data_IF_702291767757
#
_entry.id   IF_702291767757
#
_cell.length_a   1.000
_cell.length_b   1.000
_cell.length_c   1.000
_cell.angle_alpha   90.00
_cell.angle_beta   90.00
_cell.angle_gamma   90.00
#
_symmetry.space_group_name_H-M   'P 1'
#
loop_
_entity.id
_entity.type
_entity.pdbx_description
1 polymer ?
#
# COMPACT_ATOMS: atom_id res chain seq x y z
N UNK A 1 -14.01 32.67 -10.48
CA UNK A 1 -14.71 31.52 -11.28
C UNK A 1 -13.69 30.58 -11.59
N UNK A 2 -12.46 31.04 -12.58
CA UNK A 2 -11.75 30.58 -13.16
C UNK A 2 -10.94 29.29 -11.94
N UNK A 3 -10.62 30.18 -10.67
CA UNK A 3 -9.91 29.11 -9.69
C UNK A 3 -10.69 27.86 -9.34
N UNK A 4 -12.09 28.37 -9.23
CA UNK A 4 -12.84 26.99 -8.83
C UNK A 4 -12.66 25.84 -10.09
N UNK A 5 -12.16 26.27 -11.36
CA UNK A 5 -11.86 25.12 -12.24
C UNK A 5 -10.65 24.49 -12.26
N UNK A 6 -9.67 25.60 -11.75
CA UNK A 6 -8.65 25.13 -11.49
C UNK A 6 -7.92 24.09 -10.32
N UNK A 7 -8.97 24.61 -9.80
CA UNK A 7 -8.71 23.58 -8.45
C UNK A 7 -9.50 22.30 -8.82
N UNK A 8 -10.39 22.48 -9.46
CA UNK A 8 -11.09 20.42 -10.19
C UNK A 8 -9.62 19.99 -10.56
N UNK A 9 -9.82 20.68 -11.77
CA UNK A 9 -8.48 20.22 -12.73
C UNK A 9 -7.22 19.40 -11.90
N UNK A 10 -6.86 20.05 -10.99
CA UNK A 10 -5.77 19.60 -10.09
C UNK A 10 -6.10 18.66 -8.82
N UNK A 11 -7.70 18.55 -8.79
CA UNK A 11 -7.95 17.61 -7.43
C UNK A 11 -7.96 16.57 -8.04
N UNK A 12 -8.48 16.70 -9.58
CA UNK A 12 -8.73 15.48 -10.08
C UNK A 12 -6.99 14.70 -10.71
N UNK A 13 -6.17 15.45 -10.91
CA UNK A 13 -4.94 14.70 -11.12
C UNK A 13 -4.56 13.98 -9.50
N UNK A 14 -4.33 14.97 -8.59
CA UNK A 14 -4.29 14.19 -7.25
C UNK A 14 -4.71 12.96 -7.39
N UNK A 15 -6.29 12.96 -7.59
CA UNK A 15 -6.71 11.65 -7.12
C UNK A 15 -6.62 10.58 -7.77
N UNK A 16 -5.96 10.81 -9.43
CA UNK A 16 -5.45 10.39 -9.95
C UNK A 16 -3.82 9.55 -9.44
N UNK A 17 -2.99 10.54 -9.17
CA UNK A 17 -1.74 10.66 -8.71
C UNK A 17 -2.07 9.85 -7.48
N UNK A 18 -2.90 9.72 -6.70
CA UNK A 18 -3.17 8.63 -5.57
C UNK A 18 -3.47 7.18 -5.74
N UNK A 19 -4.37 7.44 -6.91
CA UNK A 19 -4.76 5.93 -7.32
C UNK A 19 -3.86 5.04 -7.66
N UNK A 20 -2.66 5.98 -8.93
CA UNK A 20 -1.28 5.36 -8.78
C UNK A 20 -0.76 4.98 -7.85
N UNK A 21 -0.46 5.48 -6.64
CA UNK A 21 0.32 5.52 -5.76
C UNK A 21 -0.15 4.21 -4.92
N UNK A 22 -1.29 3.79 -4.48
CA UNK A 22 -1.97 3.02 -4.30
C UNK A 22 -1.90 2.00 -5.16
N UNK A 23 -1.73 1.63 -6.33
CA UNK A 23 -1.95 0.63 -7.26
C UNK A 23 -0.19 -0.08 -6.94
N UNK A 24 0.64 0.78 -7.26
CA UNK A 24 2.27 0.53 -7.21
C UNK A 24 2.49 0.26 -5.22
N UNK A 25 1.88 0.77 -4.30
CA UNK A 25 2.44 0.02 -3.49
C UNK A 25 1.82 -1.39 -3.36
N UNK A 26 0.42 -1.63 -3.64
CA UNK A 26 -0.21 -2.87 -3.65
C UNK A 26 0.53 -3.88 -3.95
N UNK A 27 0.80 -3.49 -5.44
CA UNK A 27 2.29 -4.29 -5.80
C UNK A 27 3.34 -4.58 -5.50
N UNK A 28 4.01 -3.77 -4.53
CA UNK A 28 5.06 -3.73 -4.19
C UNK A 28 4.68 -4.66 -2.63
N UNK A 29 3.87 -4.66 -2.34
CA UNK A 29 3.11 -5.37 -1.08
C UNK A 29 3.21 -7.22 -1.38
N UNK A 30 2.92 -6.96 -2.69
CA UNK A 30 2.58 -8.62 -3.48
C UNK A 30 4.38 -8.79 -2.87
N UNK A 31 4.95 -8.10 -4.55
CA UNK A 31 6.18 -8.62 -4.48
C UNK A 31 7.33 -8.89 -3.16
N UNK A 32 6.83 -8.17 -2.26
CA UNK A 32 7.67 -8.19 -0.83
C UNK A 32 7.37 -9.57 -0.65
N UNK A 33 5.75 -10.04 -0.50
CA UNK A 33 5.47 -10.76 0.25
C UNK A 33 5.82 -12.48 -0.49
N UNK A 34 6.01 -12.18 -2.08
CA UNK A 34 6.57 -13.44 -2.71
C UNK A 34 8.04 -13.57 -2.81
N UNK A 35 9.08 -12.45 -2.76
CA UNK A 35 10.55 -12.90 -2.56
C UNK A 35 10.88 -13.02 -1.29
N UNK A 36 9.76 -13.06 0.05
CA UNK A 36 10.02 -13.26 1.07
C UNK A 36 9.72 -14.75 1.51
N UNK A 37 8.84 -15.30 0.33
CA UNK A 37 8.56 -16.85 0.57
C UNK A 37 9.15 -17.12 -0.50
N UNK A 38 10.49 -16.75 -1.17
CA UNK A 38 11.03 -17.33 -2.22
C UNK A 38 12.31 -17.52 -1.24
N UNK A 39 12.83 -16.73 -0.29
CA UNK A 39 13.87 -16.72 0.31
C UNK A 39 13.79 -17.51 1.54
N UNK A 40 12.60 -17.49 2.13
CA UNK A 40 12.26 -18.45 2.96
C UNK A 40 12.38 -20.27 2.40
N UNK A 41 11.93 -20.30 1.49
CA UNK A 41 12.08 -21.55 0.93
C UNK A 41 13.52 -21.87 0.24
N UNK A 42 14.33 -20.91 0.39
CA UNK A 42 16.19 -21.18 -0.15
C UNK A 42 16.29 -21.79 1.26
N UNK A 43 16.07 -20.71 2.07
CA UNK A 43 17.06 -20.68 3.20
C UNK A 43 16.03 -21.89 4.44
N UNK A 44 15.18 -22.41 3.65
CA UNK A 44 14.68 -24.58 4.25
C UNK A 44 15.26 -25.36 3.52
N UNK A 45 15.31 -24.79 2.26
CA UNK A 45 16.44 -25.66 1.32
C UNK A 45 17.71 -26.09 2.64
N UNK A 46 18.73 -24.78 2.38
CA UNK A 46 20.05 -24.54 3.04
C UNK A 46 19.96 -25.46 4.45
N UNK A 47 18.65 -25.56 5.37
CA UNK A 47 18.78 -26.57 6.77
C UNK A 47 18.96 -27.37 6.91
N UNK A 48 18.46 -28.18 6.18
CA UNK A 48 19.04 -29.85 6.31
C UNK A 48 20.57 -30.07 6.24
N UNK A 49 21.31 -29.11 6.08
CA UNK A 49 22.76 -29.23 5.93
C UNK A 49 23.38 -28.68 7.33
N UNK A 50 22.75 -27.70 7.98
CA UNK A 50 23.61 -27.24 9.23
C UNK A 50 23.04 -27.66 10.64
N UNK A 51 24.36 -27.79 11.69
CA UNK A 51 23.98 -28.88 12.93
C UNK A 51 24.34 -27.46 13.99
N UNK A 52 23.87 -27.94 15.15
CA UNK A 52 24.49 -26.97 16.14
C UNK A 52 24.21 -25.90 16.52
N UNK A 53 25.05 -24.92 16.77
CA UNK A 53 24.90 -23.61 17.11
C UNK A 53 24.51 -22.96 15.39
N UNK A 54 25.11 -23.15 14.30
CA UNK A 54 24.60 -22.94 12.96
C UNK A 54 23.02 -23.04 12.66
N UNK A 55 22.90 -24.31 13.26
CA UNK A 55 21.46 -23.93 12.76
C UNK A 55 20.48 -23.26 14.40
N UNK A 56 20.76 -23.37 14.83
CA UNK A 56 20.07 -22.06 16.22
C UNK A 56 20.19 -21.06 15.35
N UNK A 57 21.22 -20.28 15.08
CA UNK A 57 21.68 -19.50 14.68
C UNK A 57 20.74 -18.71 13.47
N UNK A 58 20.78 -20.01 12.60
CA UNK A 58 20.10 -19.79 11.48
C UNK A 58 18.48 -19.57 11.55
N UNK A 59 17.75 -20.43 12.69
CA UNK A 59 16.15 -20.42 13.17
C UNK A 59 16.06 -19.25 13.94
N UNK A 60 16.90 -18.18 14.50
CA UNK A 60 16.72 -17.55 15.34
C UNK A 60 16.76 -16.30 14.23
N UNK A 61 17.29 -16.47 13.32
CA UNK A 61 17.47 -15.14 12.02
C UNK A 61 16.28 -15.33 11.14
N UNK A 62 15.62 -17.02 11.18
CA UNK A 62 14.90 -16.88 10.01
C UNK A 62 13.26 -16.40 11.18
N UNK A 63 13.51 -16.50 12.00
CA UNK A 63 12.26 -15.92 13.14
C UNK A 63 12.53 -14.71 12.92
N UNK A 64 13.01 -14.01 12.77
CA UNK A 64 13.61 -12.19 13.17
C UNK A 64 13.19 -11.94 11.60
N UNK A 65 13.27 -12.67 10.42
CA UNK A 65 13.35 -12.18 9.51
C UNK A 65 11.76 -12.44 9.12
N UNK A 66 11.66 -13.25 9.31
CA UNK A 66 9.80 -13.37 9.17
C UNK A 66 9.04 -12.71 9.81
N UNK A 67 9.45 -12.43 11.33
CA UNK A 67 8.07 -11.27 11.81
C UNK A 67 8.41 -9.76 11.41
N UNK A 68 9.83 -9.01 10.95
CA UNK A 68 10.13 -8.45 10.36
C UNK A 68 9.11 -7.80 9.08
N UNK A 69 9.39 -8.94 8.42
CA UNK A 69 8.40 -9.26 6.98
C UNK A 69 6.94 -8.83 7.43
N UNK A 70 6.48 -9.56 8.32
CA UNK A 70 5.15 -9.45 8.36
C UNK A 70 4.71 -7.85 9.29
N UNK A 71 5.52 -7.45 9.92
CA UNK A 71 5.28 -6.50 10.23
C UNK A 71 5.17 -5.18 9.21
N UNK A 72 6.26 -4.99 8.29
CA UNK A 72 5.87 -4.47 7.36
C UNK A 72 5.13 -4.72 6.51
N UNK A 73 4.70 -6.06 6.14
CA UNK A 73 3.36 -6.21 5.06
C UNK A 73 1.91 -5.40 6.18
N UNK A 74 2.11 -5.65 7.45
CA UNK A 74 1.04 -4.72 7.87
C UNK A 74 0.83 -3.54 7.43
N UNK A 75 1.71 -3.12 7.59
CA UNK A 75 2.04 -1.48 7.99
C UNK A 75 1.89 -1.02 6.28
N UNK A 76 2.43 -1.75 5.30
CA UNK A 76 1.94 -1.18 4.04
C UNK A 76 0.75 -1.95 3.68
N UNK A 77 -0.06 -3.20 4.57
CA UNK A 77 -1.53 -3.00 4.07
C UNK A 77 -2.48 -2.08 5.16
N UNK A 78 -2.25 -1.21 5.82
CA UNK A 78 -2.48 -0.37 6.53
C UNK A 78 -2.34 0.80 6.00
N UNK A 79 -1.68 1.13 5.40
CA UNK A 79 -1.21 2.47 4.75
C UNK A 79 -2.15 2.39 3.47
N UNK A 80 -2.08 1.17 2.55
CA UNK A 80 -3.00 1.50 1.06
C UNK A 80 -4.56 1.42 1.89
N UNK A 81 -4.72 1.06 3.16
CA UNK A 81 -6.00 1.29 3.26
C UNK A 81 -6.03 2.60 3.86
N UNK A 82 -5.45 3.12 4.50
CA UNK A 82 -5.56 4.80 4.82
C UNK A 82 -5.91 5.47 3.61
N UNK A 83 -4.99 5.07 2.67
CA UNK A 83 -4.79 5.83 1.28
C UNK A 83 -6.14 5.53 0.43
N UNK A 84 -6.43 4.77 0.59
CA UNK A 84 -8.19 4.08 -0.03
C UNK A 84 -8.90 5.12 0.58
N UNK A 85 -8.90 5.01 1.71
CA UNK A 85 -9.66 5.89 2.89
C UNK A 85 -9.93 6.96 2.35
N UNK A 86 -8.51 7.54 2.12
CA UNK A 86 -8.59 9.57 1.70
C UNK A 86 -9.08 9.40 0.12
N UNK A 87 -8.52 8.19 -0.34
CA UNK A 87 -8.75 8.51 -1.79
C UNK A 87 -10.93 8.55 -1.99
N UNK A 88 -11.29 8.13 -1.48
CA UNK A 88 -12.94 7.67 -1.42
C UNK A 88 -13.55 8.85 -0.84
N UNK A 89 -12.72 9.04 0.04
CA UNK A 89 -13.23 10.93 1.17
C UNK A 89 -13.14 11.99 0.02
N UNK A 90 -12.09 12.01 -0.65
CA UNK A 90 -12.11 13.22 -1.80
C UNK A 90 -13.28 13.05 -3.19
N UNK A 91 -12.86 11.50 -3.00
CA UNK A 91 -14.06 11.78 -4.58
C UNK A 91 -15.70 12.12 -4.23
N UNK A 92 -15.97 11.04 -3.07
CA UNK A 92 -17.15 11.56 -2.65
C UNK A 92 -17.37 13.07 -1.93
N UNK A 93 -16.45 13.52 -1.92
CA UNK A 93 -16.62 15.29 -1.60
C UNK A 93 -16.76 15.79 -3.04
N UNK A 94 -15.98 15.87 -3.93
CA UNK A 94 -16.37 16.44 -5.33
C UNK A 94 -17.11 15.87 -5.97
N UNK A 95 -17.72 14.89 -5.59
CA UNK A 95 -19.26 14.44 -6.17
C UNK A 95 -20.48 15.00 -5.39
N UNK A 96 -20.17 15.36 -4.33
CA UNK A 96 -21.35 16.01 -3.76
C UNK A 96 -20.80 17.43 -4.18
N UNK A 97 -20.17 18.14 -3.61
CA UNK A 97 -19.87 19.39 -4.82
C UNK A 97 -20.23 19.63 -6.08
N UNK A 98 -19.87 18.72 -6.90
CA UNK A 98 -20.50 18.42 -8.62
C UNK A 98 -22.38 18.82 -8.60
N UNK A 99 -22.67 17.96 -7.78
CA UNK A 99 -24.37 17.59 -8.02
C UNK A 99 -24.96 18.77 -7.46
N UNK A 100 -24.48 19.39 -5.87
CA UNK A 100 -24.57 20.92 -5.36
C UNK A 100 -24.72 22.09 -6.39
N UNK A 101 -23.55 21.88 -6.60
CA UNK A 101 -23.11 22.99 -7.94
C UNK A 101 -24.42 22.65 -9.04
N UNK A 102 -24.93 21.67 -9.80
CA UNK A 102 -25.90 20.88 -10.66
C UNK A 102 -27.14 21.46 -9.99
N UNK A 103 -27.51 21.24 -8.68
CA UNK A 103 -29.08 21.01 -7.81
C UNK A 103 -29.41 23.24 -8.07
N UNK A 104 -28.35 23.92 -7.74
CA UNK A 104 -28.57 24.73 -8.12
C UNK A 104 -27.55 25.67 -8.64
N UNK A 105 -27.66 25.63 -9.95
CA UNK A 105 -27.35 26.54 -11.64
C UNK A 105 -27.77 28.57 -10.93
N UNK A 106 -26.73 28.75 -10.96
CA UNK A 106 -26.94 30.13 -10.66
C UNK A 106 -26.76 30.90 -8.99
N UNK A 107 -26.48 30.02 -8.59
CA UNK A 107 -25.45 30.45 -6.83
C UNK A 107 -24.45 30.59 -7.14
#
# INVERSE_FOLDING_TARGET
>A
MADIQIGSDVFKVDLQQLQDAIGRISQDRDGISEDFANITAKFDALQGGWQGPAADSYEDLRTTLQNATSQLLDLLSDTISRMQTTYDGYENAETTNSNNLSKYPGS
#
